data_IF_483205152814
#
_entry.id   IF_483205152814
#
_cell.length_a   1.000
_cell.length_b   1.000
_cell.length_c   1.000
_cell.angle_alpha   90.00
_cell.angle_beta   90.00
_cell.angle_gamma   90.00
#
_symmetry.space_group_name_H-M   'P 1'
#
loop_
_entity.id
_entity.type
_entity.pdbx_description
1 polymer ?
#
# COMPACT_ATOMS: atom_id res chain seq x y z
N UNK A 1 35.10 -24.54 -7.67
CA UNK A 1 34.82 -23.38 -7.67
C UNK A 1 35.03 -23.31 -6.01
N UNK A 2 35.39 -22.37 -5.34
CA UNK A 2 35.88 -22.63 -3.65
C UNK A 2 34.45 -21.77 -3.19
N UNK A 3 33.73 -22.39 -1.76
CA UNK A 3 33.03 -21.82 -1.51
C UNK A 3 32.48 -19.74 -1.69
N UNK A 4 33.47 -19.80 -1.10
CA UNK A 4 33.51 -17.84 -1.75
C UNK A 4 33.51 -17.43 -3.02
N UNK A 5 33.80 -17.96 -3.98
CA UNK A 5 33.49 -18.02 -5.09
C UNK A 5 32.30 -17.68 -5.45
N UNK A 6 31.83 -19.27 -5.33
CA UNK A 6 30.39 -19.35 -5.76
C UNK A 6 29.28 -18.48 -4.40
N UNK A 7 29.53 -18.17 -3.38
CA UNK A 7 28.72 -17.04 -2.92
C UNK A 7 29.00 -15.64 -3.69
N UNK A 8 30.05 -15.42 -3.84
CA UNK A 8 29.78 -14.29 -4.34
C UNK A 8 29.44 -14.02 -5.92
N UNK A 9 29.52 -14.64 -6.73
CA UNK A 9 28.60 -15.07 -7.94
C UNK A 9 27.05 -14.63 -7.58
N UNK A 10 26.85 -15.78 -6.79
CA UNK A 10 25.26 -15.82 -6.60
C UNK A 10 24.55 -14.75 -5.87
N UNK A 11 25.33 -14.47 -4.74
CA UNK A 11 24.98 -12.70 -4.08
C UNK A 11 25.13 -11.77 -5.11
N UNK A 12 26.16 -11.51 -6.24
CA UNK A 12 26.15 -10.98 -7.19
C UNK A 12 26.73 -9.70 -6.18
N UNK A 13 28.09 -10.06 -5.02
CA UNK A 13 28.59 -9.21 -3.95
C UNK A 13 30.00 -8.58 -4.97
N UNK A 14 30.50 -6.81 -5.25
CA UNK A 14 31.51 -7.16 -5.96
C UNK A 14 32.11 -5.93 -4.94
N UNK A 15 33.39 -5.86 -5.89
CA UNK A 15 34.14 -4.55 -5.24
C UNK A 15 33.21 -2.85 -4.93
N UNK A 16 33.67 -2.38 -4.30
CA UNK A 16 34.51 -2.70 -3.18
C UNK A 16 34.34 -3.22 -1.55
N UNK A 17 33.17 -4.41 -1.82
CA UNK A 17 32.15 -5.31 -1.00
C UNK A 17 33.15 -6.78 -1.49
N UNK A 18 33.58 -7.38 0.01
CA UNK A 18 34.27 -8.39 -0.89
C UNK A 18 33.69 -9.79 0.39
N UNK A 19 33.66 -10.97 0.04
CA UNK A 19 33.06 -11.58 0.97
C UNK A 19 34.40 -12.66 1.93
N UNK A 20 34.52 -12.12 2.86
CA UNK A 20 35.43 -12.97 3.94
C UNK A 20 35.69 -13.75 4.29
N UNK A 21 33.92 -14.14 4.47
CA UNK A 21 34.34 -16.09 4.94
C UNK A 21 32.85 -16.19 4.73
N UNK A 22 32.80 -17.34 4.61
CA UNK A 22 31.41 -17.81 4.38
C UNK A 22 30.77 -19.49 5.65
N UNK A 23 29.81 -19.62 6.61
CA UNK A 23 29.62 -20.19 7.48
C UNK A 23 28.43 -20.95 7.48
N UNK A 24 28.45 -21.87 7.43
CA UNK A 24 27.37 -23.30 7.77
C UNK A 24 26.69 -24.12 8.91
N UNK A 25 25.41 -23.36 9.65
CA UNK A 25 24.91 -24.23 10.79
C UNK A 25 24.01 -24.92 10.51
N UNK A 26 24.13 -26.30 10.11
CA UNK A 26 22.95 -27.32 9.93
C UNK A 26 22.03 -27.37 10.56
N UNK A 27 22.58 -27.14 12.40
CA UNK A 27 21.88 -27.73 13.41
C UNK A 27 20.70 -26.22 13.11
N UNK A 28 21.03 -25.12 13.21
CA UNK A 28 19.84 -24.02 13.53
C UNK A 28 19.37 -23.92 12.42
N UNK A 29 19.83 -24.77 10.60
CA UNK A 29 19.56 -24.70 9.75
C UNK A 29 19.72 -22.83 9.06
N UNK A 30 21.18 -22.48 8.83
CA UNK A 30 21.48 -21.05 9.15
C UNK A 30 23.04 -20.95 7.89
N UNK A 31 22.75 -20.42 7.04
CA UNK A 31 24.21 -19.53 6.35
C UNK A 31 24.37 -18.48 6.93
N UNK A 32 25.59 -18.14 7.38
CA UNK A 32 25.62 -16.66 8.13
C UNK A 32 27.27 -16.38 6.69
N UNK A 33 27.08 -15.38 5.59
CA UNK A 33 28.12 -15.03 4.82
C UNK A 33 28.61 -13.44 5.99
N UNK A 34 29.94 -13.77 6.12
CA UNK A 34 30.79 -12.19 6.29
C UNK A 34 31.12 -11.62 5.21
N UNK A 35 30.70 -9.91 5.15
CA UNK A 35 31.27 -8.71 4.07
C UNK A 35 32.07 -8.20 4.58
N UNK A 36 33.28 -7.61 3.80
CA UNK A 36 34.07 -6.78 4.38
C UNK A 36 34.13 -5.57 3.54
N UNK A 37 34.41 -4.25 3.51
CA UNK A 37 34.47 -3.19 2.76
C UNK A 37 36.40 -2.60 2.42
N UNK A 38 36.16 -3.45 0.78
CA UNK A 38 37.84 -3.08 0.71
C UNK A 38 37.74 -1.33 -0.36
N UNK A 39 37.90 -0.53 0.37
CA UNK A 39 38.45 0.25 -0.46
C UNK A 39 38.15 1.51 -0.55
N UNK A 40 37.93 2.92 -0.91
CA UNK A 40 37.71 4.65 -0.53
C UNK A 40 36.16 4.33 0.14
N UNK A 41 36.03 4.69 1.56
CA UNK A 41 34.39 5.30 1.66
C UNK A 41 33.93 6.62 1.49
N UNK A 42 32.68 6.54 0.83
CA UNK A 42 32.28 7.72 -0.08
C UNK A 42 30.56 7.98 0.52
N UNK A 43 30.98 9.70 0.93
CA UNK A 43 29.59 10.18 1.56
C UNK A 43 28.37 10.05 0.48
N UNK A 44 27.44 8.72 1.02
CA UNK A 44 25.48 8.64 0.58
C UNK A 44 25.16 9.84 0.06
N UNK A 45 25.17 11.04 0.14
CA UNK A 45 24.71 12.25 -0.23
C UNK A 45 25.72 12.78 -0.99
N UNK A 46 26.51 12.83 -0.94
CA UNK A 46 27.29 14.37 -2.00
C UNK A 46 28.76 13.46 -2.46
N UNK A 47 28.66 11.76 -2.40
CA UNK A 47 29.67 11.10 -3.52
C UNK A 47 31.20 11.58 -2.74
N UNK A 48 31.50 12.79 -2.38
CA UNK A 48 33.08 12.78 -1.64
C UNK A 48 33.47 11.71 -1.03
N UNK A 49 34.75 11.03 -0.99
CA UNK A 49 35.16 10.40 0.08
C UNK A 49 35.22 11.08 0.97
N UNK A 50 35.79 10.47 2.17
CA UNK A 50 36.32 10.87 3.45
C UNK A 50 36.84 10.07 4.07
N UNK A 51 37.22 10.93 5.76
CA UNK A 51 37.84 9.77 6.18
C UNK A 51 36.77 8.62 6.90
N UNK A 52 37.83 7.22 7.33
CA UNK A 52 36.62 7.02 8.43
C UNK A 52 36.27 7.43 9.78
N UNK A 53 35.45 7.29 9.95
CA UNK A 53 35.09 7.50 11.57
C UNK A 53 35.33 6.15 12.52
N UNK A 54 34.07 5.06 12.05
CA UNK A 54 33.77 3.78 12.41
C UNK A 54 33.81 2.89 11.94
N UNK A 55 33.71 1.73 12.61
CA UNK A 55 32.56 0.75 11.76
C UNK A 55 31.91 0.06 12.34
N UNK A 56 30.40 0.17 11.91
CA UNK A 56 29.48 -0.80 12.42
C UNK A 56 28.79 -1.61 12.40
N UNK A 57 28.65 -3.43 12.92
CA UNK A 57 28.28 -4.31 12.49
C UNK A 57 27.14 -4.64 12.43
N UNK A 58 26.50 -4.88 10.89
CA UNK A 58 25.27 -5.04 10.48
C UNK A 58 24.78 -5.89 10.03
N UNK A 59 23.75 -6.91 10.25
CA UNK A 59 22.84 -8.15 9.37
C UNK A 59 21.90 -7.55 9.03
N UNK A 60 21.55 -8.55 7.87
CA UNK A 60 20.53 -8.32 6.56
C UNK A 60 20.33 -10.39 6.81
N UNK A 61 18.81 -10.25 6.66
CA UNK A 61 18.27 -11.54 6.26
C UNK A 61 18.33 -11.25 4.58
N UNK A 62 19.00 -12.46 3.86
CA UNK A 62 18.98 -12.90 2.37
C UNK A 62 17.36 -13.65 2.11
N UNK A 63 17.74 -14.40 1.24
CA UNK A 63 16.59 -15.13 0.34
C UNK A 63 17.63 -16.34 0.93
N UNK A 64 16.54 -17.65 1.11
CA UNK A 64 16.90 -18.85 1.48
C UNK A 64 17.77 -19.51 0.53
N UNK A 65 18.95 -20.09 1.02
CA UNK A 65 19.41 -20.83 0.11
C UNK A 65 19.64 -22.34 0.67
N UNK A 66 18.64 -23.16 -0.72
CA UNK A 66 17.95 -24.14 -0.34
C UNK A 66 17.03 -23.80 0.78
N UNK A 67 17.01 -25.49 1.77
CA UNK A 67 16.20 -25.15 3.16
C UNK A 67 17.24 -24.45 4.68
N UNK A 68 18.06 -23.64 4.16
CA UNK A 68 18.57 -22.73 4.59
C UNK A 68 18.49 -21.18 5.24
N UNK A 69 18.25 -20.82 6.05
CA UNK A 69 18.57 -18.89 5.87
C UNK A 69 19.75 -18.43 5.68
N UNK A 70 19.39 -17.64 5.14
CA UNK A 70 20.90 -16.88 4.65
C UNK A 70 20.61 -15.27 5.16
N UNK A 71 21.98 -15.08 5.73
CA UNK A 71 22.15 -14.06 6.18
C UNK A 71 23.41 -13.23 5.90
N UNK A 72 23.38 -11.85 5.40
CA UNK A 72 24.58 -10.95 5.21
C UNK A 72 24.92 -10.17 6.31
N UNK A 73 26.24 -10.16 6.82
CA UNK A 73 26.54 -9.73 8.25
C UNK A 73 27.77 -9.03 7.49
N UNK A 74 27.79 -7.57 7.67
CA UNK A 74 28.85 -6.40 7.26
C UNK A 74 29.55 -5.89 8.24
N UNK A 75 30.70 -5.47 7.87
CA UNK A 75 31.77 -4.33 9.37
C UNK A 75 31.27 -3.15 8.00
N UNK A 76 30.44 -2.40 8.53
CA UNK A 76 30.04 -1.11 7.39
C UNK A 76 30.86 0.18 7.86
N UNK A 77 31.70 0.57 7.08
CA UNK A 77 32.03 1.55 7.36
C UNK A 77 30.91 3.32 7.62
N UNK A 78 31.30 4.21 8.97
CA UNK A 78 30.71 5.38 9.15
C UNK A 78 31.90 6.51 8.79
N UNK A 79 31.64 7.11 7.77
CA UNK A 79 32.81 8.17 7.68
C UNK A 79 32.01 9.78 8.45
N UNK A 80 33.38 10.11 8.36
CA UNK A 80 33.07 11.80 8.78
C UNK A 80 33.21 12.42 7.34
N UNK A 81 32.45 13.21 7.34
CA UNK A 81 32.10 13.90 6.33
C UNK A 81 32.01 15.66 6.04
N UNK A 82 32.72 16.23 5.75
CA UNK A 82 33.14 17.90 6.16
C UNK A 82 32.06 18.45 6.32
N UNK A 83 30.96 18.28 4.81
CA UNK A 83 29.26 18.74 4.59
C UNK A 83 28.23 18.38 5.54
N UNK A 84 28.74 16.68 5.73
CA UNK A 84 27.50 16.09 6.35
C UNK A 84 27.52 15.59 7.73
N UNK A 85 28.73 15.28 8.16
CA UNK A 85 29.11 14.68 9.19
C UNK A 85 29.38 13.60 9.32
N UNK A 86 28.78 12.47 10.17
CA UNK A 86 29.01 11.70 10.46
C UNK A 86 27.74 10.58 9.69
N UNK A 87 28.30 9.83 8.33
CA UNK A 87 27.71 9.15 8.06
C UNK A 87 27.62 8.00 7.52
N UNK A 88 27.06 6.95 7.73
CA UNK A 88 26.74 5.08 7.45
C UNK A 88 27.00 5.20 5.84
N UNK A 89 28.00 4.73 5.31
CA UNK A 89 27.99 4.22 3.84
C UNK A 89 27.11 3.40 3.50
N UNK A 90 26.32 3.44 2.27
CA UNK A 90 25.62 3.01 1.64
C UNK A 90 26.16 1.64 1.40
N UNK A 91 25.67 0.49 1.60
CA UNK A 91 25.55 -1.27 1.37
C UNK A 91 24.40 -1.05 -0.33
N UNK A 92 24.99 -2.06 -1.21
CA UNK A 92 24.42 -2.24 -2.24
C UNK A 92 23.12 -2.93 -2.38
N UNK A 93 23.18 -4.10 -1.43
CA UNK A 93 22.31 -5.37 -1.32
C UNK A 93 20.40 -4.59 -0.28
N UNK A 94 20.90 -3.08 0.47
CA UNK A 94 19.76 -2.80 1.48
C UNK A 94 19.77 -1.89 1.50
N UNK A 95 18.59 -1.18 1.75
CA UNK A 95 17.92 0.05 1.81
C UNK A 95 18.12 0.83 3.10
N UNK A 96 18.34 1.82 3.61
CA UNK A 96 18.71 2.15 5.08
C UNK A 96 17.58 2.30 5.85
N UNK A 97 18.34 1.60 6.85
CA UNK A 97 17.43 1.00 8.07
C UNK A 97 16.70 -0.29 8.06
N UNK A 98 16.74 -0.79 7.00
CA UNK A 98 16.45 -2.39 6.53
C UNK A 98 16.95 -3.52 7.07
N UNK A 99 16.50 -4.22 7.61
CA UNK A 99 17.19 -5.33 8.40
C UNK A 99 17.06 -6.29 7.30
N UNK A 100 16.39 -6.27 6.09
CA UNK A 100 16.67 -7.34 4.49
C UNK A 100 17.21 -6.82 2.97
N UNK A 101 17.58 -7.84 3.17
CA UNK A 101 18.35 -7.20 1.28
C UNK A 101 16.98 -6.99 0.40
N UNK A 102 17.27 -6.39 -0.27
CA UNK A 102 16.05 -5.62 -1.29
C UNK A 102 15.53 -6.72 -2.12
N UNK A 103 16.29 -7.47 -2.39
CA UNK A 103 15.71 -9.38 -3.28
C UNK A 103 14.97 -9.97 -2.18
N UNK A 104 15.15 -10.09 -0.79
CA UNK A 104 14.64 -10.61 -0.22
C UNK A 104 13.01 -10.07 0.45
N UNK A 105 12.54 -8.62 0.08
CA UNK A 105 11.93 -7.71 0.46
C UNK A 105 11.31 -7.85 -1.03
N UNK A 106 11.90 -7.83 -1.79
CA UNK A 106 10.95 -8.16 -3.55
C UNK A 106 9.68 -9.57 -3.49
N UNK A 107 10.96 -10.19 -2.67
CA UNK A 107 9.88 -11.57 -2.79
C UNK A 107 8.93 -11.89 -2.02
N UNK A 108 9.00 -11.11 -0.47
CA UNK A 108 8.30 -11.07 0.73
C UNK A 108 6.88 -9.89 -0.44
N UNK A 109 7.08 -9.17 -0.92
CA UNK A 109 5.77 -8.58 -1.73
C UNK A 109 5.66 -9.32 -2.70
N UNK A 110 6.24 -9.87 -3.61
CA UNK A 110 5.48 -10.74 -4.49
C UNK A 110 4.52 -12.14 -3.24
N UNK A 111 4.97 -12.65 -3.14
CA UNK A 111 3.96 -13.68 -2.16
C UNK A 111 2.95 -12.90 -1.69
N UNK A 112 2.97 -11.37 -0.78
CA UNK A 112 2.09 -10.94 -0.56
C UNK A 112 0.64 -10.50 -1.67
N UNK A 113 1.07 -10.52 -2.45
CA UNK A 113 0.39 -10.35 -3.94
C UNK A 113 -0.84 -11.70 -4.48
N UNK A 114 -0.15 -13.13 -3.65
CA UNK A 114 -0.85 -14.39 -4.41
C UNK A 114 -1.48 -14.68 -2.24
N UNK A 115 -0.84 -14.47 -1.32
CA UNK A 115 -1.09 -14.95 -0.42
C UNK A 115 -1.63 -14.25 0.89
N UNK A 116 -2.30 -15.34 1.86
CA UNK A 116 -2.36 -13.62 3.44
C UNK A 116 -1.34 -13.45 4.16
N UNK A 117 -1.04 -12.46 4.50
CA UNK A 117 -0.25 -12.02 5.33
C UNK A 117 0.15 -13.13 6.34
N UNK A 118 -0.78 -14.27 7.21
CA UNK A 118 -0.27 -15.25 8.13
C UNK A 118 0.56 -16.14 6.99
N UNK A 119 -0.08 -16.69 6.15
CA UNK A 119 0.44 -17.29 5.09
C UNK A 119 2.41 -17.04 4.75
N UNK A 120 2.25 -15.71 4.47
CA UNK A 120 3.43 -15.47 3.85
C UNK A 120 4.51 -15.02 5.29
N UNK A 121 3.98 -14.93 7.03
CA UNK A 121 4.34 -14.99 8.02
C UNK A 121 5.35 -16.10 8.16
N UNK A 122 4.59 -17.09 7.64
CA UNK A 122 4.93 -18.36 8.31
C UNK A 122 5.68 -19.36 7.23
N UNK A 123 5.84 -18.84 6.10
CA UNK A 123 6.50 -19.08 4.69
C UNK A 123 7.78 -18.65 4.85
N UNK A 124 8.21 -17.29 5.14
CA UNK A 124 8.92 -16.41 5.05
C UNK A 124 9.87 -16.72 6.65
N UNK A 125 9.34 -17.20 7.59
CA UNK A 125 9.61 -16.94 9.12
C UNK A 125 9.65 -15.58 9.15
N UNK A 126 9.59 -14.89 9.47
CA UNK A 126 9.15 -13.23 9.98
C UNK A 126 7.86 -12.89 10.59
N UNK A 127 8.40 -12.18 11.27
CA UNK A 127 7.35 -11.46 12.03
C UNK A 127 5.79 -10.47 10.91
N UNK A 128 5.16 -9.83 11.97
CA UNK A 128 3.95 -8.62 11.10
C UNK A 128 4.75 -7.75 11.09
N UNK A 129 5.43 -6.89 11.94
CA UNK A 129 6.09 -5.87 12.06
C UNK A 129 6.94 -5.93 10.66
N UNK A 130 7.70 -7.17 10.49
CA UNK A 130 8.89 -7.22 9.93
C UNK A 130 8.23 -6.91 8.12
N UNK A 131 7.22 -7.47 8.00
CA UNK A 131 6.40 -7.23 6.46
C UNK A 131 5.60 -6.00 6.74
N UNK A 132 5.51 -5.09 7.82
CA UNK A 132 4.74 -4.25 7.88
C UNK A 132 5.82 -3.04 7.08
N UNK A 133 6.49 -3.24 7.87
CA UNK A 133 8.24 -2.26 7.60
C UNK A 133 8.63 -2.35 5.90
N UNK A 134 8.49 -3.83 5.48
CA UNK A 134 8.89 -3.91 4.22
C UNK A 134 7.80 -3.64 3.55
N UNK A 135 6.32 -3.61 3.62
CA UNK A 135 5.34 -2.82 2.56
C UNK A 135 5.65 -1.76 2.76
N UNK A 136 6.08 -0.81 3.81
CA UNK A 136 6.24 0.78 3.91
C UNK A 136 6.87 1.40 3.14
N UNK A 137 8.50 0.32 2.93
CA UNK A 137 9.48 0.70 1.85
C UNK A 137 9.16 0.55 0.63
N UNK A 138 8.35 -0.72 0.38
CA UNK A 138 8.01 -0.85 -0.67
C UNK A 138 6.60 -0.07 -1.41
N UNK A 139 6.07 0.80 -0.44
CA UNK A 139 5.30 2.01 -1.17
C UNK A 139 5.77 3.02 -1.06
N UNK A 140 6.52 3.43 -0.24
CA UNK A 140 7.64 4.50 -0.45
C UNK A 140 8.25 4.28 -2.08
N UNK A 141 9.10 3.65 -2.12
CA UNK A 141 9.72 3.19 -3.44
C UNK A 141 8.96 3.50 -4.73
N UNK A 142 7.33 3.07 -4.13
CA UNK A 142 6.30 3.15 -5.47
C UNK A 142 5.97 4.25 -5.66
N UNK A 143 5.36 4.78 -4.37
CA UNK A 143 5.47 6.75 -4.44
C UNK A 143 5.89 7.20 -5.12
N UNK A 144 8.09 7.35 -4.74
CA UNK A 144 8.82 7.96 -5.35
C UNK A 144 9.04 8.09 -6.81
N UNK A 145 8.46 6.46 -7.51
CA UNK A 145 8.59 6.12 -8.73
C UNK A 145 7.05 6.76 -9.41
N UNK A 146 6.30 7.28 -9.22
CA UNK A 146 4.95 7.49 -9.61
C UNK A 146 4.54 8.78 -10.54
N UNK A 147 4.75 8.53 -12.25
CA UNK A 147 4.48 9.49 -12.78
C UNK A 147 3.58 10.10 -12.74
N UNK A 148 3.15 11.63 -12.74
CA UNK A 148 2.58 12.47 -12.48
C UNK A 148 1.21 12.61 -13.90
N UNK A 149 0.66 11.42 -14.19
CA UNK A 149 -0.36 11.43 -15.17
C UNK A 149 -1.59 11.54 -14.80
N UNK A 150 -1.87 12.19 -15.89
CA UNK A 150 -3.43 12.89 -16.64
C UNK A 150 -4.39 11.65 -16.12
N UNK A 151 -5.46 11.84 -15.25
CA UNK A 151 -6.18 10.36 -14.76
C UNK A 151 -7.51 11.07 -15.11
N UNK A 152 -8.29 10.59 -16.66
CA UNK A 152 -9.31 10.68 -16.60
C UNK A 152 -10.29 10.34 -16.25
N UNK A 153 -10.54 8.55 -15.67
CA UNK A 153 -11.85 8.64 -14.62
C UNK A 153 -11.42 7.90 -13.38
N UNK A 154 -12.16 9.04 -12.28
CA UNK A 154 -12.01 8.70 -11.07
C UNK A 154 -12.65 7.98 -10.46
N UNK A 155 -12.40 7.10 -9.19
CA UNK A 155 -13.74 6.37 -8.17
C UNK A 155 -13.31 7.11 -6.87
N UNK A 156 -14.19 7.50 -6.12
CA UNK A 156 -14.18 7.83 -5.00
C UNK A 156 -15.29 6.47 -4.05
N UNK A 157 -14.68 6.16 -3.44
CA UNK A 157 -15.23 5.47 -2.42
C UNK A 157 -14.67 5.96 -0.89
N UNK A 158 -15.81 4.70 0.19
CA UNK A 158 -15.57 4.79 1.43
C UNK A 158 -15.16 3.52 2.33
N UNK A 159 -14.22 3.33 3.38
CA UNK A 159 -14.02 1.83 3.65
C UNK A 159 -14.15 1.99 5.41
N UNK A 160 -14.87 1.15 5.29
CA UNK A 160 -14.98 1.27 7.04
C UNK A 160 -13.84 0.41 7.88
N UNK A 161 -12.87 1.06 8.45
CA UNK A 161 -11.83 -0.09 9.81
C UNK A 161 -12.26 -0.91 10.35
N UNK A 162 -13.37 -0.23 11.01
CA UNK A 162 -13.26 -0.90 12.67
C UNK A 162 -14.71 -0.10 13.24
N UNK A 163 -15.21 -1.16 13.42
CA UNK A 163 -16.50 -0.82 14.73
C UNK A 163 -16.14 0.96 15.50
N UNK A 164 -17.23 1.62 14.97
CA UNK A 164 -16.89 3.03 15.80
C UNK A 164 -16.78 4.29 14.83
N UNK A 165 -16.89 3.94 13.41
CA UNK A 165 -17.13 5.29 12.39
C UNK A 165 -15.80 5.57 12.21
N UNK A 166 -14.21 4.77 12.15
CA UNK A 166 -13.57 4.93 11.49
C UNK A 166 -13.75 4.73 10.25
N UNK A 167 -13.17 5.72 9.33
CA UNK A 167 -13.04 5.32 7.85
C UNK A 167 -12.12 5.89 7.01
N UNK A 168 -12.14 4.94 5.73
CA UNK A 168 -10.93 6.01 4.76
C UNK A 168 -11.69 6.39 3.80
N UNK A 169 -10.93 7.61 3.07
CA UNK A 169 -11.76 7.81 1.91
C UNK A 169 -10.43 7.42 0.57
N UNK A 170 -10.87 6.48 -0.34
CA UNK A 170 -10.25 6.20 -1.21
C UNK A 170 -10.46 6.49 -2.66
N UNK A 171 -9.48 7.16 -3.55
CA UNK A 171 -9.89 7.79 -4.51
C UNK A 171 -8.37 6.89 -5.53
N UNK A 172 -9.15 6.06 -6.09
CA UNK A 172 -8.58 5.14 -7.71
C UNK A 172 -8.84 5.35 -8.99
N UNK A 173 -8.03 5.29 -9.34
CA UNK A 173 -7.64 5.55 -11.13
C UNK A 173 -8.85 4.38 -11.83
N UNK A 174 -9.67 4.33 -12.11
CA UNK A 174 -10.94 3.45 -12.83
C UNK A 174 -10.13 2.55 -14.15
N UNK A 175 -9.51 3.25 -14.59
CA UNK A 175 -9.16 2.61 -16.11
C UNK A 175 -8.19 1.59 -15.87
N UNK A 176 -6.79 2.13 -14.53
CA UNK A 176 -5.80 1.63 -14.66
C UNK A 176 -5.91 0.84 -13.19
N UNK A 177 -6.89 0.89 -12.23
CA UNK A 177 -7.79 0.06 -11.24
C UNK A 177 -6.26 0.24 -9.91
N UNK A 178 -5.79 1.64 -10.22
CA UNK A 178 -4.96 1.72 -8.74
C UNK A 178 -5.00 3.04 -8.25
N UNK A 179 -5.37 2.64 -6.73
CA UNK A 179 -5.51 3.48 -5.51
C UNK A 179 -4.46 4.89 -6.27
N UNK A 180 -4.88 6.29 -6.35
CA UNK A 180 -4.47 7.12 -6.21
C UNK A 180 -3.87 8.08 -4.80
N UNK A 181 -4.79 7.67 -3.54
CA UNK A 181 -4.55 8.43 -2.81
C UNK A 181 -5.54 7.62 -1.35
N UNK A 182 -4.91 8.09 -0.41
CA UNK A 182 -5.96 7.34 0.55
C UNK A 182 -5.75 8.45 1.91
N UNK A 183 -7.42 9.45 2.49
CA UNK A 183 -7.36 9.90 3.93
C UNK A 183 -8.08 9.21 4.85
N UNK A 184 -7.85 9.81 5.75
CA UNK A 184 -8.76 9.41 7.45
C UNK A 184 -9.81 10.28 7.18
N UNK A 185 -10.81 9.48 7.26
CA UNK A 185 -11.98 10.30 7.74
C UNK A 185 -13.06 9.96 6.38
N UNK A 186 -14.18 10.76 6.17
CA UNK A 186 -15.41 10.71 4.77
C UNK A 186 -16.11 12.10 5.14
N UNK A 187 -15.32 12.98 5.69
CA UNK A 187 -15.95 14.96 5.54
C UNK A 187 -15.03 15.18 4.41
N UNK A 188 -15.63 16.23 3.95
CA UNK A 188 -15.29 17.29 2.53
C UNK A 188 -13.71 17.86 2.81
N UNK A 189 -13.56 18.03 3.91
CA UNK A 189 -11.84 18.06 4.08
C UNK A 189 -11.20 17.65 4.06
N UNK A 190 -11.70 16.19 3.79
CA UNK A 190 -10.99 14.72 3.71
C UNK A 190 -10.60 14.40 2.22
N UNK A 191 -11.62 15.25 1.50
CA UNK A 191 -11.49 14.90 -0.08
C UNK A 191 -10.55 15.68 -0.82
N UNK A 192 -11.27 16.89 -0.08
CA UNK A 192 -10.69 18.26 -0.57
C UNK A 192 -8.84 18.25 -0.59
N UNK A 193 -8.49 17.43 0.38
CA UNK A 193 -6.90 17.27 0.49
C UNK A 193 -6.37 16.60 -0.19
N UNK A 194 -7.37 15.82 -1.25
CA UNK A 194 -6.61 14.78 -2.76
C UNK A 194 -6.83 16.16 -3.85
N UNK A 195 -7.70 16.43 -3.94
CA UNK A 195 -7.88 17.65 -5.15
C UNK A 195 -6.57 18.58 -5.14
N UNK A 196 -5.89 19.46 -3.69
CA UNK A 196 -5.04 20.23 -3.21
C UNK A 196 -3.78 19.63 -4.00
N UNK A 197 -3.67 18.29 -4.16
CA UNK A 197 -2.39 17.76 -4.44
C UNK A 197 -2.12 17.66 -5.92
N UNK A 198 -3.60 17.72 -6.85
CA UNK A 198 -3.66 17.55 -8.53
C UNK A 198 -3.18 19.07 -9.17
N UNK A 199 -2.40 19.02 -10.16
CA UNK A 199 -2.04 20.87 -11.04
C UNK A 199 -3.52 20.93 -11.76
N UNK A 200 -3.57 21.96 -12.01
CA UNK A 200 -4.82 22.35 -12.86
C UNK A 200 -5.35 22.03 -14.19
N UNK A 201 -4.33 21.53 -14.77
CA UNK A 201 -4.52 20.43 -16.05
C UNK A 201 -4.77 19.26 -15.58
N UNK A 202 -4.70 18.63 -14.37
CA UNK A 202 -4.75 17.63 -14.01
C UNK A 202 -6.02 17.75 -14.21
N UNK A 203 -6.85 18.17 -12.94
CA UNK A 203 -8.10 18.71 -12.73
C UNK A 203 -9.00 18.68 -13.98
N UNK A 204 -8.34 19.31 -14.99
CA UNK A 204 -9.09 20.25 -15.96
C UNK A 204 -9.19 18.74 -17.00
N UNK A 205 -8.23 17.42 -17.04
CA UNK A 205 -8.22 16.16 -17.63
C UNK A 205 -9.05 15.25 -16.84
N UNK A 206 -10.02 15.56 -16.16
CA UNK A 206 -10.79 14.29 -15.48
C UNK A 206 -12.02 14.43 -16.44
N UNK A 207 -12.06 13.73 -17.03
CA UNK A 207 -13.43 13.09 -17.35
C UNK A 207 -15.07 12.72 -16.99
N UNK A 208 -14.42 11.91 -16.06
CA UNK A 208 -15.59 11.20 -14.92
C UNK A 208 -15.39 10.97 -13.72
N UNK A 209 -16.32 10.89 -12.99
CA UNK A 209 -15.99 10.47 -11.65
C UNK A 209 -17.00 10.18 -10.83
N UNK A 210 -16.64 8.67 -10.79
CA UNK A 210 -17.80 7.83 -10.29
C UNK A 210 -17.68 7.69 -8.67
N UNK A 211 -18.90 8.16 -7.77
CA UNK A 211 -18.96 8.13 -6.22
C UNK A 211 -19.95 7.72 -5.92
N UNK A 212 -20.58 7.34 -4.32
CA UNK A 212 -21.42 7.34 -3.80
C UNK A 212 -22.46 8.84 -3.67
N UNK A 213 -23.77 8.38 -2.88
CA UNK A 213 -24.45 9.76 -3.59
C UNK A 213 -24.10 10.55 -2.09
N UNK A 214 -22.90 10.15 -1.58
CA UNK A 214 -22.91 11.44 -0.23
C UNK A 214 -22.89 12.30 -0.63
N UNK A 215 -23.22 13.36 0.14
CA UNK A 215 -23.05 14.92 -0.14
C UNK A 215 -21.80 15.39 0.32
N UNK A 216 -20.78 15.12 1.23
CA UNK A 216 -19.90 15.66 1.28
C UNK A 216 -18.85 15.53 -0.12
N UNK A 217 -18.76 14.24 -0.03
CA UNK A 217 -17.86 13.87 -1.72
C UNK A 217 -18.27 14.89 -3.00
N UNK A 218 -19.90 14.80 -3.04
CA UNK A 218 -20.19 15.88 -4.38
C UNK A 218 -19.97 17.23 -4.09
N UNK A 219 -20.58 18.15 -2.63
CA UNK A 219 -19.80 19.18 -2.65
C UNK A 219 -18.67 19.40 -2.93
N UNK A 220 -17.51 18.32 -2.47
CA UNK A 220 -16.16 18.83 -2.97
C UNK A 220 -15.63 18.54 -4.14
N UNK A 221 -16.42 17.84 -5.09
CA UNK A 221 -16.14 17.91 -6.19
C UNK A 221 -16.38 19.01 -7.23
N UNK A 222 -18.03 19.05 -6.85
CA UNK A 222 -18.53 20.63 -7.15
C UNK A 222 -17.30 21.82 -7.12
N UNK A 223 -16.57 22.07 -5.89
CA UNK A 223 -16.40 22.78 -5.73
C UNK A 223 -14.67 22.70 -6.23
N UNK A 224 -14.18 21.61 -6.30
CA UNK A 224 -12.52 21.94 -6.83
C UNK A 224 -12.07 21.23 -8.38
N UNK A 225 -13.29 20.29 -9.34
CA UNK A 225 -13.18 19.74 -10.52
C UNK A 225 -13.87 20.60 -11.46
N UNK A 226 -13.43 21.35 -12.30
CA UNK A 226 -14.30 21.77 -13.31
C UNK A 226 -15.27 21.64 -14.13
N UNK A 227 -16.26 21.85 -14.63
CA UNK A 227 -17.36 21.43 -15.12
C UNK A 227 -18.01 20.17 -14.56
N UNK A 228 -17.81 19.94 -13.21
CA UNK A 228 -18.01 18.62 -12.26
C UNK A 228 -19.61 17.82 -12.52
N UNK A 229 -20.50 18.58 -12.69
CA UNK A 229 -21.98 18.35 -13.13
C UNK A 229 -21.89 17.38 -13.99
N UNK A 230 -21.19 17.61 -14.99
CA UNK A 230 -21.68 16.91 -16.23
C UNK A 230 -20.62 15.52 -16.29
N UNK A 231 -19.75 15.56 -15.06
CA UNK A 231 -18.97 14.35 -14.91
C UNK A 231 -19.16 13.59 -14.05
N UNK A 232 -20.37 13.58 -13.07
CA UNK A 232 -20.74 12.74 -11.76
C UNK A 232 -21.55 11.89 -12.28
N UNK A 233 -20.77 10.54 -11.85
CA UNK A 233 -21.69 9.41 -11.82
C UNK A 233 -21.91 8.95 -10.72
N UNK A 234 -23.01 8.45 -10.47
CA UNK A 234 -23.62 7.82 -9.03
C UNK A 234 -22.95 6.24 -9.01
N UNK A 235 -22.39 5.28 -8.11
CA UNK A 235 -22.57 4.19 -8.41
C UNK A 235 -23.87 3.19 -8.35
N UNK A 236 -24.10 2.77 -9.30
CA UNK A 236 -25.40 1.89 -9.45
C UNK A 236 -25.86 0.63 -8.03
N UNK A 237 -24.14 0.26 -7.82
CA UNK A 237 -24.83 -0.92 -6.50
C UNK A 237 -25.41 0.22 -5.15
N UNK A 238 -24.88 1.32 -4.82
CA UNK A 238 -25.53 2.47 -3.75
C UNK A 238 -27.16 2.82 -4.26
N UNK A 239 -27.17 2.77 -5.78
CA UNK A 239 -28.48 3.34 -5.53
C UNK A 239 -29.39 2.24 -6.10
N UNK A 240 -29.16 0.41 -6.45
CA UNK A 240 -29.62 -0.20 -6.26
C UNK A 240 -30.32 -0.65 -4.61
N UNK A 241 -29.03 -0.54 -3.81
CA UNK A 241 -29.04 -0.66 -2.19
C UNK A 241 -30.06 0.22 -1.61
N UNK A 242 -30.36 1.29 -2.32
CA UNK A 242 -31.08 2.07 -1.64
C UNK A 242 -32.65 1.96 -1.52
N UNK A 243 -33.07 1.77 -3.51
CA UNK A 243 -34.37 1.02 -3.75
C UNK A 243 -34.25 -0.35 -2.52
N UNK A 244 -33.40 -0.91 -2.58
CA UNK A 244 -33.78 -2.24 -1.88
C UNK A 244 -34.34 -1.49 -0.30
N UNK A 245 -33.68 -1.19 0.27
CA UNK A 245 -33.60 -0.28 2.01
C UNK A 245 -35.47 0.07 1.66
N UNK A 246 -35.80 0.82 0.59
CA UNK A 246 -36.91 1.77 0.64
C UNK A 246 -38.21 0.31 0.70
N UNK A 247 -37.97 -0.33 -0.49
CA UNK A 247 -38.58 -1.38 -0.40
C UNK A 247 -39.20 -2.48 0.85
N UNK A 248 -37.80 -2.59 1.52
CA UNK A 248 -37.71 -3.46 2.89
C UNK A 248 -38.98 -2.13 4.20
N UNK A 249 -38.36 -0.58 4.09
CA UNK A 249 -38.88 -0.29 5.31
C UNK A 249 -40.43 0.00 4.69
N UNK A 250 -40.82 0.06 3.26
CA UNK A 250 -42.36 -0.50 3.29
C UNK A 250 -42.75 -0.89 3.30
N UNK A 251 -42.55 -2.88 2.96
CA UNK A 251 -42.98 -3.72 3.33
C UNK A 251 -43.30 -3.88 5.16
N UNK A 252 -42.11 -3.42 5.95
CA UNK A 252 -41.90 -3.50 7.19
C UNK A 252 -43.56 -2.38 7.67
N UNK A 253 -43.57 -1.32 7.38
CA UNK A 253 -44.36 -0.42 7.41
C UNK A 253 -46.00 -1.34 7.14
N UNK A 254 -46.21 -1.43 5.84
CA UNK A 254 -47.27 -2.57 5.54
C UNK A 254 -47.40 -3.36 6.43
N UNK A 255 -46.82 -4.01 6.97
CA UNK A 255 -47.01 -5.43 8.04
C UNK A 255 -47.30 -4.85 9.34
N UNK A 256 -46.55 -3.71 10.00
CA UNK A 256 -47.22 -2.79 11.18
C UNK A 256 -48.63 -2.55 11.08
N UNK A 257 -48.80 -1.71 9.98
CA UNK A 257 -50.41 -1.50 9.95
C UNK A 257 -51.04 -2.55 9.39
N UNK A 258 -50.89 -3.72 8.83
CA UNK A 258 -51.69 -4.87 9.14
C UNK A 258 -51.54 -5.42 10.58
N UNK A 259 -51.04 -5.26 11.48
CA UNK A 259 -51.51 -5.77 12.58
C UNK A 259 -52.37 -5.11 13.87
N UNK A 260 -51.80 -3.60 13.50
CA UNK A 260 -52.68 -2.87 14.01
C UNK A 260 -54.27 -2.58 13.45
N UNK A 261 -54.73 -3.47 12.53
CA UNK A 261 -55.89 -3.18 11.70
C UNK A 261 -56.63 -4.92 12.17
N UNK A 262 -56.55 -5.31 12.78
CA UNK A 262 -57.05 -6.77 13.21
C UNK A 262 -57.24 -7.40 12.18
N UNK A 263 -57.63 -8.94 12.46
CA UNK A 263 -58.53 -9.24 11.33
C UNK A 263 -59.50 -9.30 10.48
N UNK A 264 -59.27 -8.56 9.29
CA UNK A 264 -60.40 -8.29 8.55
C UNK A 264 -61.45 -9.24 8.35
N UNK A 265 -62.27 -9.24 8.76
CA UNK A 265 -63.60 -10.53 8.39
C UNK A 265 -63.46 -10.72 6.65
N UNK A 266 -63.13 -12.19 6.73
CA UNK A 266 -63.41 -12.43 5.04
C UNK A 266 -64.63 -11.89 4.20
N UNK A 267 -63.94 -10.44 3.45
CA UNK A 267 -64.71 -10.14 2.52
C UNK A 267 -64.64 -8.88 2.21
N UNK A 268 -63.11 -8.14 2.16
CA UNK A 268 -62.74 -6.98 1.20
C UNK A 268 -61.42 -7.36 -0.24
N UNK A 269 -62.11 -7.23 -1.03
CA UNK A 269 -61.78 -7.27 -1.88
C UNK A 269 -60.36 -6.33 -2.10
N UNK A 270 -59.30 -7.22 -3.41
CA UNK A 270 -58.19 -6.60 -3.63
C UNK A 270 -57.46 -5.31 -3.88
N UNK A 271 -56.88 -4.79 -3.59
CA UNK A 271 -55.91 -3.58 -3.43
C UNK A 271 -55.33 -3.84 -5.02
N UNK A 272 -56.07 -3.55 -6.11
CA UNK A 272 -55.43 -3.30 -7.40
C UNK A 272 -54.89 -2.26 -7.77
N UNK A 273 -53.59 -2.25 -7.66
CA UNK A 273 -52.32 -1.17 -8.16
C UNK A 273 -52.87 -0.56 -10.11
N UNK A 274 -53.71 0.29 -9.95
CA UNK A 274 -53.65 1.12 -11.04
C UNK A 274 -52.16 1.89 -11.21
N UNK A 275 -50.88 1.10 -11.99
CA UNK A 275 -50.54 1.83 -12.46
C UNK A 275 -51.07 3.30 -13.46
N UNK A 276 -51.16 4.45 -13.42
CA UNK A 276 -51.23 4.69 -14.24
C UNK A 276 -49.76 5.97 -14.94
N UNK A 277 -50.00 5.14 -16.24
CA UNK A 277 -48.68 5.59 -17.27
C UNK A 277 -49.29 7.74 -17.73
N UNK A 278 -47.98 7.98 -17.42
CA UNK A 278 -47.76 9.22 -17.70
C UNK A 278 -46.44 9.94 -18.31
#
# INVERSE_FOLDING_TARGET
>A
MRDIELYTAVLGIARPWVISDASLDVTQQKVDISVIHDGPATCPICGRTATKYDTRSRRWRHLDFCQYQLFITAEVPRIDCDLHGVKQIAVPWAEERSGFTALFEQCVIAWLRELSFAAVVRRMRITWDEIDGIMMRGVARGMARRQKSIVRFIGIDEKSIRKGHKYFTIVSDLQSQKVLWIGRGRKRETIDAFWKTLSEEQLAGIEGISMDMWAPFFDSVVANVPDSKNKIVFDKFHIAKYLSDALDQTRKRCRLTRRSIGPLSKGAVGCSYAIQET
#
